data_IF_392902816270
#
_entry.id   IF_392902816270
#
_cell.length_a   1.000
_cell.length_b   1.000
_cell.length_c   1.000
_cell.angle_alpha   90.00
_cell.angle_beta   90.00
_cell.angle_gamma   90.00
#
_symmetry.space_group_name_H-M   'P 1'
#
loop_
_entity.id
_entity.type
_entity.pdbx_description
1 polymer ?
#
# COMPACT_ATOMS: atom_id res chain seq x y z
N UNK A 1 4.44 2.49 -22.69
CA UNK A 1 5.72 1.80 -22.28
C UNK A 1 4.67 1.46 -21.10
N UNK A 2 4.61 -0.12 -21.31
CA UNK A 2 3.63 -1.26 -19.98
C UNK A 2 4.01 -1.16 -18.65
N UNK A 3 3.24 -0.82 -17.73
CA UNK A 3 3.25 -0.98 -16.16
C UNK A 3 3.22 -2.21 -15.78
N UNK A 4 3.85 -2.51 -15.18
CA UNK A 4 3.64 -4.00 -13.99
C UNK A 4 3.65 -3.91 -13.16
N UNK A 5 3.53 -5.09 -12.20
CA UNK A 5 2.79 -4.78 -11.12
C UNK A 5 3.58 -5.17 -9.71
N UNK A 6 4.00 -4.43 -8.74
CA UNK A 6 4.78 -4.22 -7.74
C UNK A 6 4.16 -4.10 -6.62
N UNK A 7 4.86 -5.12 -5.33
CA UNK A 7 3.89 -5.05 -3.97
C UNK A 7 4.86 -4.22 -3.28
N UNK A 8 3.91 -3.50 -2.54
CA UNK A 8 4.56 -2.76 -1.68
C UNK A 8 4.18 -3.04 -0.35
N UNK A 9 4.74 -3.65 0.29
CA UNK A 9 4.81 -3.91 2.15
C UNK A 9 5.26 -3.52 3.00
N UNK A 10 4.20 -2.70 3.61
CA UNK A 10 4.93 -1.75 5.08
C UNK A 10 4.47 -1.87 6.50
N UNK A 11 5.64 -1.68 6.72
CA UNK A 11 5.44 -1.79 8.20
C UNK A 11 5.24 -1.19 9.25
N UNK A 12 4.06 -0.78 10.20
CA UNK A 12 3.99 0.49 10.84
C UNK A 12 5.02 0.65 12.09
N UNK A 13 5.49 1.83 12.44
CA UNK A 13 6.12 2.11 13.57
C UNK A 13 4.77 1.92 14.85
N UNK A 14 5.76 1.46 16.16
CA UNK A 14 5.32 1.52 16.75
C UNK A 14 4.13 2.68 17.52
N UNK A 15 3.09 2.14 17.91
CA UNK A 15 2.53 3.72 18.78
C UNK A 15 1.79 4.26 17.84
N UNK A 16 1.67 3.29 15.85
CA UNK A 16 1.54 4.80 14.82
C UNK A 16 -0.05 4.44 15.00
N UNK A 17 -0.86 3.96 15.22
CA UNK A 17 -2.52 3.64 15.50
C UNK A 17 -2.84 5.17 15.19
N UNK A 18 -2.52 5.90 15.89
CA UNK A 18 -3.31 7.17 16.05
C UNK A 18 -2.93 8.36 14.30
N UNK A 19 -2.25 8.31 14.69
CA UNK A 19 -1.13 8.94 13.26
C UNK A 19 -1.86 8.28 11.97
N UNK A 20 -2.47 6.88 11.90
CA UNK A 20 -3.01 6.31 10.98
C UNK A 20 -4.07 6.42 10.91
N UNK A 21 -4.77 6.58 11.24
CA UNK A 21 -6.30 6.98 11.66
C UNK A 21 -6.70 8.46 11.00
N UNK A 22 -5.63 9.04 11.63
CA UNK A 22 -5.95 10.72 10.95
C UNK A 22 -5.17 10.73 9.69
N UNK A 23 -4.50 10.24 9.19
CA UNK A 23 -4.18 9.85 7.80
C UNK A 23 -4.90 9.14 6.78
N UNK A 24 -5.22 8.30 7.29
CA UNK A 24 -6.65 7.24 6.62
C UNK A 24 -6.92 8.04 5.56
N UNK A 25 -7.60 9.10 5.75
CA UNK A 25 -8.48 9.80 4.28
C UNK A 25 -7.95 9.98 3.45
N UNK A 26 -6.41 10.20 3.50
CA UNK A 26 -5.77 10.81 2.11
C UNK A 26 -5.24 9.96 1.53
N UNK A 27 -4.59 8.47 2.35
CA UNK A 27 -4.10 7.51 1.84
C UNK A 27 -5.40 6.48 0.90
N UNK A 28 -6.25 6.60 1.54
CA UNK A 28 -7.83 5.81 0.69
C UNK A 28 -8.41 6.66 -0.75
N UNK A 29 -7.81 7.97 -0.55
CA UNK A 29 -7.55 8.94 -1.92
C UNK A 29 -6.67 8.14 -2.52
N UNK A 30 -5.41 8.26 -2.51
CA UNK A 30 -4.57 8.35 -3.46
C UNK A 30 -4.88 6.13 -4.13
N UNK A 31 -4.98 5.66 -2.98
CA UNK A 31 -5.70 4.15 -3.55
C UNK A 31 -6.87 4.52 -4.81
N UNK A 32 -7.50 5.19 -4.25
CA UNK A 32 -8.87 5.34 -5.45
C UNK A 32 -8.29 5.71 -6.65
N UNK A 33 -7.86 6.47 -6.33
CA UNK A 33 -6.79 6.89 -8.28
C UNK A 33 -6.08 6.09 -8.75
N UNK A 34 -5.51 5.59 -7.81
CA UNK A 34 -4.73 3.58 -8.20
C UNK A 34 -6.18 3.08 -9.35
N UNK A 35 -7.24 2.71 -8.43
CA UNK A 35 -8.26 1.66 -9.15
C UNK A 35 -8.83 2.31 -10.04
N UNK A 36 -8.86 3.63 -10.00
CA UNK A 36 -9.99 4.22 -11.77
C UNK A 36 -8.81 4.77 -12.45
N UNK A 37 -7.69 4.65 -12.65
CA UNK A 37 -6.52 4.62 -13.38
C UNK A 37 -6.67 2.60 -13.96
N UNK A 38 -7.11 2.27 -13.28
CA UNK A 38 -7.17 0.45 -13.72
C UNK A 38 -5.98 -0.20 -13.25
N UNK A 39 -5.18 0.45 -12.54
CA UNK A 39 -2.95 0.33 -11.89
C UNK A 39 -3.29 -0.74 -10.65
N UNK A 40 -5.03 -0.59 -9.98
CA UNK A 40 -4.93 -1.39 -8.58
C UNK A 40 -5.24 -2.55 -8.83
N UNK A 41 -4.06 -3.48 -8.12
CA UNK A 41 -4.48 -5.17 -7.94
C UNK A 41 -5.52 -5.26 -6.49
N UNK A 42 -4.91 -5.20 -5.62
CA UNK A 42 -5.51 -4.95 -4.33
C UNK A 42 -4.55 -4.03 -3.10
N UNK A 43 -5.49 -3.94 -2.11
CA UNK A 43 -4.73 -3.20 -0.89
C UNK A 43 -5.34 -3.45 -0.17
N UNK A 44 -4.62 -3.46 1.15
CA UNK A 44 -5.63 -3.19 2.58
C UNK A 44 -4.28 -3.43 3.78
N UNK A 45 -5.11 -3.23 4.69
CA UNK A 45 -4.06 -3.38 5.88
C UNK A 45 -4.26 -4.63 6.14
N UNK A 46 -2.73 -4.89 7.46
CA UNK A 46 -2.36 -6.26 7.41
C UNK A 46 -3.18 -6.39 9.26
N UNK A 47 -3.61 -7.08 9.36
CA UNK A 47 -4.30 -7.16 10.66
C UNK A 47 -3.72 -7.96 11.81
N UNK A 48 -3.32 -7.71 12.80
CA UNK A 48 -2.66 -8.40 13.69
C UNK A 48 -3.43 -9.82 14.41
N UNK A 49 -3.08 -10.77 14.66
CA UNK A 49 -3.64 -11.69 14.72
C UNK A 49 -4.15 -12.06 15.74
N UNK A 50 -3.91 -11.46 17.16
CA UNK A 50 -4.27 -11.44 18.41
C UNK A 50 -5.28 -10.01 18.68
N UNK A 51 -5.28 -9.43 17.63
CA UNK A 51 -6.11 -8.11 18.12
C UNK A 51 -6.71 -7.35 16.53
N UNK A 52 -7.59 -8.17 15.95
CA UNK A 52 -7.53 -7.81 14.97
C UNK A 52 -7.93 -6.29 14.52
N UNK A 53 -7.96 -5.49 15.15
CA UNK A 53 -8.47 -3.96 15.09
C UNK A 53 -7.64 -3.07 14.85
N UNK A 54 -6.55 -4.14 15.18
CA UNK A 54 -4.83 -3.73 15.30
C UNK A 54 -4.33 -4.08 13.76
N UNK A 55 -3.77 -2.72 13.52
CA UNK A 55 -2.79 -2.89 12.30
C UNK A 55 -1.34 -3.22 12.21
N UNK A 56 -0.48 -4.02 11.97
CA UNK A 56 0.99 -3.91 11.93
C UNK A 56 1.16 -3.13 10.51
N UNK A 57 0.58 -3.07 9.12
CA UNK A 57 1.24 -2.74 8.10
C UNK A 57 0.36 -2.35 7.23
N UNK A 58 0.70 -2.59 5.91
CA UNK A 58 -0.36 -2.35 4.87
C UNK A 58 0.78 -3.12 3.73
N UNK A 59 -0.19 -3.91 2.88
CA UNK A 59 0.20 -4.67 1.65
C UNK A 59 -0.66 -3.70 0.36
N UNK A 60 0.07 -3.47 -0.72
CA UNK A 60 -0.21 -2.54 -1.62
C UNK A 60 0.36 -3.74 -3.31
N UNK A 61 -0.73 -3.81 -4.01
CA UNK A 61 -0.38 -4.48 -5.02
C UNK A 61 -0.78 -3.92 -6.75
N UNK A 62 0.11 -2.98 -7.03
CA UNK A 62 -0.36 -1.73 -8.08
C UNK A 62 0.74 -2.06 -9.27
N UNK A 63 0.06 -1.28 -10.29
CA UNK A 63 0.96 -1.47 -11.51
C UNK A 63 1.53 0.00 -11.37
N UNK A 64 3.48 -0.06 -12.07
CA UNK A 64 4.17 1.14 -12.10
C UNK A 64 4.70 1.05 -13.45
N UNK A 65 5.62 1.99 -13.77
CA UNK A 65 6.69 2.04 -15.34
C UNK A 65 7.34 1.13 -14.65
N UNK A 66 8.25 1.58 -13.83
CA UNK A 66 9.16 0.73 -13.01
C UNK A 66 9.55 1.11 -11.30
N UNK A 67 10.71 0.42 -11.11
CA UNK A 67 10.61 0.18 -9.56
C UNK A 67 10.98 1.87 -9.12
N UNK A 68 11.65 2.30 -9.69
CA UNK A 68 11.83 3.67 -9.10
C UNK A 68 10.36 4.12 -8.82
N UNK A 69 9.39 4.38 -9.90
CA UNK A 69 8.05 4.49 -10.37
C UNK A 69 7.46 4.55 -8.88
N UNK A 70 7.88 3.13 -8.64
CA UNK A 70 6.95 2.70 -7.30
C UNK A 70 7.62 3.00 -5.98
N UNK A 71 8.64 3.44 -5.95
CA UNK A 71 9.62 4.09 -4.82
C UNK A 71 9.00 5.31 -4.70
N UNK A 72 8.75 6.08 -5.77
CA UNK A 72 8.23 7.44 -5.67
C UNK A 72 6.90 7.32 -5.61
N UNK A 73 6.13 6.38 -5.54
CA UNK A 73 4.38 6.82 -5.24
C UNK A 73 4.41 6.47 -3.64
N UNK A 74 5.80 5.53 -3.30
CA UNK A 74 5.74 4.72 -1.70
C UNK A 74 6.25 6.37 -0.81
N UNK A 75 6.79 6.63 -1.18
CA UNK A 75 7.49 8.09 -0.33
C UNK A 75 6.72 8.73 -0.07
N UNK A 76 6.03 9.23 -1.15
CA UNK A 76 5.28 9.94 -1.39
C UNK A 76 3.66 10.13 -0.51
N UNK A 77 3.43 8.86 0.42
CA UNK A 77 1.88 8.36 0.53
C UNK A 77 2.28 8.85 2.10
N UNK A 78 0.71 9.61 2.58
CA UNK A 78 0.69 10.41 3.78
C UNK A 78 0.92 9.72 4.98
N UNK A 79 0.71 8.44 4.70
CA UNK A 79 1.38 7.25 6.11
C UNK A 79 3.11 8.19 5.82
N UNK A 80 3.94 7.42 5.30
CA UNK A 80 5.30 8.20 5.55
C UNK A 80 4.89 9.80 5.96
N UNK A 81 4.21 10.79 5.61
CA UNK A 81 4.74 11.76 6.23
C UNK A 81 4.13 11.93 7.56
N UNK A 82 2.93 11.20 7.94
CA UNK A 82 2.48 10.82 9.14
C UNK A 82 3.58 10.28 10.37
N UNK A 83 4.60 9.85 9.68
CA UNK A 83 5.51 8.77 10.54
C UNK A 83 4.72 7.28 10.63
N UNK A 84 3.99 6.80 9.81
CA UNK A 84 3.13 5.63 10.46
C UNK A 84 4.11 4.76 9.89
N UNK A 85 4.41 4.53 8.92
CA UNK A 85 5.49 3.65 8.43
C UNK A 85 6.71 3.71 8.91
N UNK A 86 7.53 2.87 9.34
CA UNK A 86 8.52 2.27 9.47
C UNK A 86 10.00 1.99 8.59
N UNK A 87 8.84 0.83 7.54
CA UNK A 87 9.79 0.21 6.39
C UNK A 87 8.24 -0.16 5.33
N UNK A 88 9.02 0.53 4.52
CA UNK A 88 8.53 0.08 3.21
C UNK A 88 9.23 -1.56 2.32
N UNK A 89 8.67 -2.27 2.08
CA UNK A 89 9.71 -3.13 0.98
C UNK A 89 8.75 -2.91 -0.12
N UNK A 90 9.79 -3.35 -1.54
CA UNK A 90 9.39 -3.18 -2.61
C UNK A 90 9.48 -3.99 -3.48
N UNK A 91 8.86 -4.83 -3.99
CA UNK A 91 9.65 -6.11 -5.52
C UNK A 91 8.59 -6.01 -6.50
N UNK A 92 9.28 -6.15 -7.82
CA UNK A 92 8.31 -6.45 -8.52
C UNK A 92 7.33 -7.63 -8.19
N UNK A 93 6.21 -7.99 -8.75
CA UNK A 93 5.32 -8.70 -8.44
C UNK A 93 4.74 -9.27 -9.90
N UNK A 94 4.68 -10.84 -10.00
CA UNK A 94 3.99 -11.02 -11.45
C UNK A 94 2.80 -11.99 -10.92
N UNK A 95 1.46 -11.08 -10.71
CA UNK A 95 0.33 -12.07 -10.93
C UNK A 95 -0.07 -13.50 -11.86
N UNK A 96 0.86 -14.24 -11.21
CA UNK A 96 0.21 -15.78 -11.88
C UNK A 96 -1.21 -16.06 -11.98
N UNK A 97 -1.76 -16.27 -10.94
CA UNK A 97 -2.98 -16.05 -11.02
C UNK A 97 -3.74 -14.98 -10.19
N UNK A 98 -4.75 -14.21 -11.09
CA UNK A 98 -5.86 -13.29 -10.64
C UNK A 98 -6.78 -13.48 -10.06
N UNK A 99 -7.52 -12.16 -9.31
CA UNK A 99 -8.04 -12.68 -8.50
C UNK A 99 -9.51 -12.29 -9.37
N UNK A 100 -10.22 -13.39 -8.66
CA UNK A 100 -11.92 -14.00 -9.07
C UNK A 100 -12.43 -12.54 -9.18
N UNK A 101 -13.17 -11.76 -9.93
CA UNK A 101 -14.19 -10.91 -9.68
C UNK A 101 -16.01 -11.55 -9.28
N UNK A 102 -15.96 -11.05 -8.65
CA UNK A 102 -17.58 -11.54 -8.28
C UNK A 102 -18.69 -10.18 -8.18
#
# INVERSE_FOLDING_TARGET
MSKTYFMLLATDAEGAHEARMAARPANLERLEALKAAGDLLTAGPTPMPEEPDRVSGSLIIAKFEDLDAAQAWAEADPYVDAGVYEEVLIKPFKAVFEPVLK
#
